data_IF_875196642852
#
_entry.id   IF_875196642852
#
_cell.length_a   1.000
_cell.length_b   1.000
_cell.length_c   1.000
_cell.angle_alpha   90.00
_cell.angle_beta   90.00
_cell.angle_gamma   90.00
#
_symmetry.space_group_name_H-M   'P 1'
#
loop_
_entity.id
_entity.type
_entity.pdbx_description
1 polymer ?
#
# COMPACT_ATOMS: atom_id res chain seq x y z
N UNK A 1 -32.03 -0.80 -1.92
CA UNK A 1 -31.10 -1.59 -2.85
C UNK A 1 -29.72 -0.24 -2.65
N UNK A 2 -29.96 1.18 -2.91
CA UNK A 2 -28.51 1.96 -3.25
C UNK A 2 -27.57 1.98 -1.91
N UNK A 3 -27.86 1.64 -0.90
CA UNK A 3 -27.51 1.47 0.36
C UNK A 3 -26.14 -0.13 -0.29
N UNK A 4 -27.00 -1.26 -0.54
CA UNK A 4 -26.29 -2.88 -0.65
C UNK A 4 -25.25 -2.31 -2.29
N UNK A 5 -25.58 -1.30 -3.33
CA UNK A 5 -24.90 -1.13 -4.16
C UNK A 5 -23.59 -0.18 -3.59
N UNK A 6 -23.64 0.64 -2.38
CA UNK A 6 -22.57 1.65 -2.08
C UNK A 6 -21.64 0.23 -1.33
N UNK A 7 -22.13 -0.43 -0.24
CA UNK A 7 -21.75 -1.63 0.28
C UNK A 7 -20.51 -2.37 -0.59
N UNK A 8 -21.33 -2.73 -1.41
CA UNK A 8 -20.64 -3.70 -2.68
C UNK A 8 -19.55 -3.16 -3.51
N UNK A 9 -19.94 -2.46 -3.51
CA UNK A 9 -18.47 -0.90 -4.17
C UNK A 9 -17.89 -0.87 -3.53
N UNK A 10 -17.72 -0.57 -2.20
CA UNK A 10 -16.63 -0.63 -1.25
C UNK A 10 -15.85 -1.65 -1.33
N UNK A 11 -16.27 -3.12 -0.86
CA UNK A 11 -16.17 -4.45 -1.02
C UNK A 11 -14.91 -4.67 -2.34
N UNK A 12 -15.71 -4.38 -3.72
CA UNK A 12 -15.02 -4.29 -4.60
C UNK A 12 -13.55 -3.78 -4.75
N UNK A 13 -13.79 -2.65 -4.38
CA UNK A 13 -12.34 -1.38 -3.93
C UNK A 13 -11.17 -2.12 -3.15
N UNK A 14 -11.73 -2.55 -1.88
CA UNK A 14 -10.86 -3.15 -1.06
C UNK A 14 -10.37 -4.45 -1.89
N UNK A 15 -11.26 -5.84 -2.72
CA UNK A 15 -10.20 -6.80 -3.60
C UNK A 15 -9.83 -6.07 -4.41
N UNK A 16 -9.50 -5.42 -5.11
CA UNK A 16 -8.72 -4.58 -6.06
C UNK A 16 -7.34 -4.40 -5.57
N UNK A 17 -7.45 -3.39 -4.32
CA UNK A 17 -6.70 -3.26 -3.12
C UNK A 17 -5.58 -4.39 -3.24
N UNK A 18 -6.41 -5.52 -2.20
CA UNK A 18 -5.95 -6.32 -1.83
C UNK A 18 -5.00 -7.18 -3.40
N UNK A 19 -5.76 -7.28 -4.26
CA UNK A 19 -5.25 -7.75 -5.10
C UNK A 19 -3.97 -7.23 -5.92
N UNK A 20 -3.93 -5.77 -5.73
CA UNK A 20 -2.77 -5.05 -5.94
C UNK A 20 -1.57 -5.06 -5.59
N UNK A 21 -1.88 -5.36 -4.00
CA UNK A 21 -0.87 -5.76 -2.82
C UNK A 21 -0.45 -6.92 -3.04
N UNK A 22 -0.91 -7.91 -2.51
CA UNK A 22 -0.49 -9.20 -2.18
C UNK A 22 -1.03 -10.34 -3.39
N UNK A 23 -1.94 -9.84 -4.54
CA UNK A 23 -1.48 -10.53 -5.88
C UNK A 23 -0.34 -11.46 -6.18
N UNK A 24 -0.35 -13.05 -6.49
CA UNK A 24 0.46 -13.36 -6.69
C UNK A 24 0.92 -13.87 -8.61
N UNK A 25 1.49 -13.38 -9.04
CA UNK A 25 2.00 -13.54 -10.26
C UNK A 25 1.48 -14.97 -11.39
N UNK A 26 0.69 -15.23 -11.73
CA UNK A 26 0.19 -16.52 -12.27
C UNK A 26 -0.71 -16.84 -13.48
N UNK A 27 -0.56 -17.87 -14.28
CA UNK A 27 -2.21 -18.19 -15.21
C UNK A 27 -2.79 -19.18 -14.93
N UNK A 28 -3.95 -19.12 -14.36
CA UNK A 28 -4.75 -20.55 -13.83
C UNK A 28 -4.77 -21.34 -15.20
N UNK A 29 -5.13 -22.77 -14.99
CA UNK A 29 -5.15 -23.25 -16.24
C UNK A 29 -6.26 -23.72 -17.75
N UNK A 30 -7.02 -21.84 -16.94
CA UNK A 30 -7.70 -21.85 -17.99
C UNK A 30 -7.55 -20.37 -19.19
N UNK A 31 -5.65 -20.15 -19.00
CA UNK A 31 -4.98 -19.26 -19.61
C UNK A 31 -5.49 -18.34 -18.96
N UNK A 32 -6.08 -17.60 -17.80
CA UNK A 32 -6.31 -16.60 -17.37
C UNK A 32 -5.71 -15.74 -16.55
N UNK A 33 -4.62 -14.93 -16.77
CA UNK A 33 -3.26 -14.42 -16.20
C UNK A 33 -3.77 -13.31 -15.09
N UNK A 34 -2.95 -14.06 -13.72
CA UNK A 34 -3.33 -12.83 -12.25
C UNK A 34 -2.06 -11.97 -12.36
N UNK A 35 -3.06 -10.61 -11.64
CA UNK A 35 -1.88 -9.34 -11.43
C UNK A 35 -0.82 -9.99 -10.56
N UNK A 36 0.47 -9.14 -11.02
CA UNK A 36 1.40 -9.35 -9.77
C UNK A 36 0.86 -7.98 -8.63
N UNK A 37 1.02 -8.25 -7.56
CA UNK A 37 0.93 -7.43 -6.28
C UNK A 37 2.53 -6.60 -5.95
N UNK A 38 2.00 -5.84 -5.27
CA UNK A 38 3.75 -4.86 -4.99
C UNK A 38 4.23 -5.69 -4.32
N UNK A 39 3.90 -6.60 -3.26
CA UNK A 39 4.56 -7.43 -2.04
C UNK A 39 5.59 -8.36 -2.86
N UNK A 40 4.20 -9.28 -3.48
CA UNK A 40 5.22 -10.21 -4.54
C UNK A 40 6.39 -10.02 -5.16
N UNK A 41 6.52 -8.81 -5.96
CA UNK A 41 7.14 -8.41 -6.63
C UNK A 41 8.32 -7.79 -6.09
N UNK A 42 8.22 -7.11 -4.93
CA UNK A 42 9.66 -6.84 -3.72
C UNK A 42 9.76 -7.92 -3.30
N UNK A 43 9.26 -9.19 -3.02
CA UNK A 43 9.80 -10.55 -2.62
C UNK A 43 10.83 -10.97 -3.60
N UNK A 44 10.60 -10.57 -4.88
CA UNK A 44 11.16 -10.92 -5.97
C UNK A 44 12.55 -10.36 -6.39
N UNK A 45 12.36 -8.54 -6.69
CA UNK A 45 13.26 -7.90 -6.70
C UNK A 45 13.42 -6.98 -6.24
N UNK A 46 13.19 -6.74 -4.73
CA UNK A 46 13.66 -5.60 -4.12
C UNK A 46 14.21 -6.02 -2.81
N UNK A 47 14.55 -5.29 -2.21
CA UNK A 47 15.39 -5.26 -0.35
C UNK A 47 14.34 -5.60 0.48
N UNK A 48 14.37 -6.70 1.12
CA UNK A 48 13.60 -7.29 2.61
C UNK A 48 14.63 -7.25 3.76
N UNK A 49 14.14 -6.79 4.36
CA UNK A 49 14.83 -6.31 6.01
C UNK A 49 13.67 -7.38 7.29
N UNK A 50 14.03 -8.07 8.07
CA UNK A 50 13.46 -8.13 9.14
C UNK A 50 12.63 -7.06 10.23
N UNK A 51 11.41 -7.41 10.32
CA UNK A 51 11.09 -6.49 11.71
C UNK A 51 10.88 -6.98 12.59
N UNK A 52 10.93 -6.70 13.86
CA UNK A 52 10.38 -7.39 15.00
C UNK A 52 10.12 -5.97 16.28
N UNK A 53 9.08 -5.75 17.19
CA UNK A 53 9.05 -5.00 17.99
C UNK A 53 9.76 -5.00 18.90
N UNK A 54 11.01 -5.61 19.54
CA UNK A 54 11.87 -5.60 19.62
C UNK A 54 13.01 -4.58 18.94
N UNK A 55 13.28 -3.80 17.91
CA UNK A 55 14.30 -3.32 17.19
C UNK A 55 14.18 -1.90 17.84
N UNK A 56 15.68 -1.69 17.58
CA UNK A 56 15.41 -0.69 18.08
C UNK A 56 15.55 0.38 16.99
N UNK A 57 15.88 2.04 17.85
CA UNK A 57 15.89 2.99 16.34
C UNK A 57 17.41 3.01 15.64
N UNK A 58 18.51 2.74 16.21
CA UNK A 58 19.70 2.34 15.60
C UNK A 58 19.44 1.30 14.56
N UNK A 59 18.99 0.04 14.89
CA UNK A 59 18.54 -1.13 14.20
C UNK A 59 18.02 -0.41 12.78
N UNK A 60 17.01 0.22 13.28
CA UNK A 60 15.75 0.61 11.69
C UNK A 60 16.86 2.08 10.89
N UNK A 61 17.20 2.62 11.70
CA UNK A 61 18.32 3.73 10.95
C UNK A 61 19.44 2.78 10.14
N UNK A 62 19.99 1.88 10.33
CA UNK A 62 21.23 0.94 9.90
C UNK A 62 20.50 0.20 8.66
N UNK A 63 19.60 -0.30 8.94
CA UNK A 63 18.46 -0.48 7.65
C UNK A 63 18.39 0.79 6.65
N UNK A 64 17.77 1.21 7.31
CA UNK A 64 16.78 2.67 6.58
C UNK A 64 18.65 3.01 5.45
N UNK A 65 19.85 3.03 5.57
CA UNK A 65 21.06 3.68 5.12
C UNK A 65 20.64 2.85 4.01
N UNK A 66 20.52 1.59 3.80
CA UNK A 66 20.79 0.47 3.19
C UNK A 66 19.69 0.96 2.02
N UNK A 67 18.64 1.51 2.34
CA UNK A 67 16.87 1.32 1.35
C UNK A 67 17.35 2.95 0.59
N UNK A 68 18.28 3.87 1.55
CA UNK A 68 18.17 5.45 0.85
C UNK A 68 19.62 5.71 0.44
N UNK A 69 20.49 4.72 0.29
CA UNK A 69 21.86 4.84 -0.11
C UNK A 69 21.69 5.26 -1.74
N UNK A 70 21.85 6.07 -2.65
CA UNK A 70 21.74 6.23 -3.89
C UNK A 70 22.76 5.01 -4.64
N UNK A 71 23.47 4.57 -4.14
CA UNK A 71 24.38 3.91 -4.65
C UNK A 71 23.71 2.66 -5.10
N UNK A 72 23.23 2.25 -3.87
CA UNK A 72 22.06 0.70 -3.45
C UNK A 72 20.99 0.97 -4.77
N UNK A 73 20.37 1.80 -4.73
CA UNK A 73 18.85 1.88 -4.72
C UNK A 73 18.63 3.34 -5.82
N UNK A 74 18.85 2.99 -7.15
CA UNK A 74 18.36 4.18 -8.02
C UNK A 74 17.34 5.24 -8.26
N UNK A 75 16.27 4.62 -7.53
CA UNK A 75 14.86 5.06 -6.90
C UNK A 75 14.88 5.55 -5.74
N UNK A 76 14.77 6.31 -5.08
CA UNK A 76 13.67 6.45 -3.63
C UNK A 76 12.64 5.92 -3.47
N UNK A 77 12.27 5.43 -2.81
CA UNK A 77 10.74 5.19 -2.32
C UNK A 77 10.37 6.49 -1.72
N UNK A 78 9.09 6.76 -2.42
CA UNK A 78 8.92 8.49 -1.98
C UNK A 78 7.42 8.14 -1.22
N UNK A 79 7.38 7.08 -0.89
CA UNK A 79 5.94 6.85 0.37
C UNK A 79 6.08 5.00 0.99
N UNK A 80 6.39 5.36 1.88
CA UNK A 80 5.94 4.26 2.82
C UNK A 80 4.96 3.95 3.92
N UNK A 81 4.05 2.71 3.31
CA UNK A 81 3.19 2.38 3.99
C UNK A 81 3.40 1.42 4.91
N UNK A 82 2.68 1.47 5.72
CA UNK A 82 3.05 1.08 7.75
C UNK A 82 1.61 0.55 7.66
N UNK A 83 2.10 -0.82 8.19
CA UNK A 83 0.88 -1.26 9.40
C UNK A 83 0.45 -0.22 10.48
N UNK A 84 -0.50 -0.38 11.19
CA UNK A 84 -1.22 0.80 12.34
C UNK A 84 0.30 0.24 13.67
N UNK A 85 0.23 -1.26 13.56
CA UNK A 85 1.34 -1.26 15.17
C UNK A 85 2.98 -0.52 14.36
N UNK A 86 3.32 -0.35 13.23
CA UNK A 86 4.65 0.46 12.67
C UNK A 86 4.40 1.62 13.42
N UNK A 87 3.32 1.91 12.10
CA UNK A 87 2.93 3.38 12.43
C UNK A 87 2.63 3.74 13.61
N UNK A 88 2.18 3.55 14.69
CA UNK A 88 2.47 4.11 15.77
C UNK A 88 3.78 3.65 16.72
N UNK A 89 4.56 2.56 16.29
CA UNK A 89 6.33 2.64 16.93
C UNK A 89 6.89 3.67 16.46
N UNK A 90 6.21 3.97 14.92
CA UNK A 90 7.31 5.39 14.87
C UNK A 90 6.90 6.82 15.31
N UNK A 91 5.83 6.87 15.42
CA UNK A 91 4.83 8.15 16.31
C UNK A 91 5.58 8.60 17.40
N UNK A 92 5.60 7.22 18.27
CA UNK A 92 6.15 6.80 19.92
C UNK A 92 7.75 7.59 19.96
N UNK A 93 8.37 6.94 18.90
CA UNK A 93 9.50 7.20 19.08
C UNK A 93 9.81 9.03 18.15
N UNK A 94 8.86 9.40 17.41
CA UNK A 94 9.19 10.84 16.87
C UNK A 94 8.77 11.65 17.71
N UNK A 95 7.61 11.07 18.51
CA UNK A 95 7.14 12.19 19.58
C UNK A 95 8.00 12.42 20.78
N UNK A 96 8.60 11.02 21.25
CA UNK A 96 9.43 11.63 22.70
C UNK A 96 10.83 12.70 22.06
N UNK A 97 10.99 12.48 20.85
CA UNK A 97 12.08 13.68 20.61
C UNK A 97 11.24 14.65 20.68
N UNK A 98 10.38 15.28 20.23
CA UNK A 98 9.75 16.18 19.99
C UNK A 98 9.39 17.14 20.99
N UNK A 99 9.08 15.84 22.45
CA UNK A 99 8.60 16.40 24.19
C UNK A 99 10.37 16.97 24.60
N UNK A 100 11.11 16.12 24.10
CA UNK A 100 12.66 16.16 24.78
C UNK A 100 13.40 17.21 24.37
N UNK A 101 12.86 17.98 23.65
CA UNK A 101 13.76 19.33 22.75
C UNK A 101 13.78 20.36 23.97
N UNK A 102 14.11 20.13 25.22
CA UNK A 102 14.65 21.27 25.97
C UNK A 102 15.69 20.97 25.22
N UNK A 103 16.53 22.18 24.82
CA UNK A 103 17.08 22.43 24.29
C UNK A 103 18.85 22.94 25.58
N UNK A 104 19.43 21.53 25.83
CA UNK A 104 20.84 21.95 26.27
C UNK A 104 21.50 20.54 25.69
N UNK A 105 22.22 21.28 24.57
CA UNK A 105 23.48 20.49 23.77
C UNK A 105 23.70 19.65 23.61
N UNK A 106 23.63 18.89 22.67
CA UNK A 106 24.06 16.89 22.39
C UNK A 106 22.72 15.82 22.45
N UNK A 107 21.83 16.66 21.53
CA UNK A 107 20.60 15.74 21.65
C UNK A 107 20.58 15.86 19.68
N UNK A 108 20.95 14.25 18.86
CA UNK A 108 20.96 13.38 18.42
C UNK A 108 19.71 13.46 17.81
N UNK A 109 18.68 14.87 16.98
CA UNK A 109 17.91 14.64 16.52
C UNK A 109 17.46 13.76 14.65
N UNK A 110 17.91 12.48 15.36
CA UNK A 110 18.14 11.10 13.89
C UNK A 110 17.05 11.04 13.65
N UNK A 111 16.02 11.09 14.03
CA UNK A 111 14.11 11.43 13.45
C UNK A 111 13.39 11.94 14.36
N UNK A 112 13.18 13.16 13.74
CA UNK A 112 12.04 14.21 14.02
C UNK A 112 10.51 14.12 12.80
N UNK A 113 9.35 14.10 13.36
CA UNK A 113 8.53 14.66 12.83
C UNK A 113 8.40 15.98 12.48
N UNK A 114 8.74 16.34 10.89
CA UNK A 114 8.96 17.84 10.27
C UNK A 114 6.95 17.98 9.89
N UNK A 115 6.02 16.84 9.64
CA UNK A 115 5.07 17.85 9.26
C UNK A 115 4.19 16.51 9.08
N UNK A 116 2.91 16.94 9.20
CA UNK A 116 1.60 15.98 8.52
C UNK A 116 1.22 16.98 6.95
N UNK A 117 1.19 16.06 6.29
CA UNK A 117 0.18 16.50 4.88
C UNK A 117 -0.62 15.17 4.06
N UNK A 118 -1.58 15.91 3.62
CA UNK A 118 -2.03 15.08 2.79
C UNK A 118 -2.24 15.39 1.50
N UNK A 119 -1.45 14.19 1.06
CA UNK A 119 -1.39 14.00 -0.47
C UNK A 119 -2.23 13.01 -1.29
N UNK A 120 -2.69 13.28 -2.18
CA UNK A 120 -3.55 12.58 -2.79
C UNK A 120 -4.90 11.85 -1.99
N UNK A 121 -5.18 12.44 -1.18
CA UNK A 121 -6.45 11.87 0.38
C UNK A 121 -5.12 11.22 1.15
N UNK A 122 -4.25 10.79 1.57
CA UNK A 122 -3.57 10.26 2.34
C UNK A 122 -2.95 11.20 3.22
N UNK A 123 -3.68 10.92 4.38
CA UNK A 123 -2.51 11.45 5.42
C UNK A 123 -1.04 11.13 5.65
N UNK A 124 -0.16 11.81 5.38
CA UNK A 124 1.50 11.42 5.27
C UNK A 124 1.77 11.92 6.70
N UNK A 125 2.43 11.40 7.16
CA UNK A 125 3.04 11.93 8.36
C UNK A 125 5.21 11.85 7.67
N UNK A 126 5.30 12.75 7.32
CA UNK A 126 6.78 13.33 7.25
C UNK A 126 7.80 12.96 8.55
N UNK A 127 8.12 11.84 8.59
CA UNK A 127 10.34 11.78 9.39
C UNK A 127 11.09 12.53 8.90
N UNK A 128 12.14 13.22 9.28
CA UNK A 128 13.06 14.14 8.64
C UNK A 128 14.35 12.68 9.32
N UNK A 129 15.10 12.07 8.57
CA UNK A 129 16.13 11.12 9.03
C UNK A 129 17.43 11.77 8.01
N UNK A 130 18.94 10.92 9.39
CA UNK A 130 19.88 11.53 8.69
C UNK A 130 20.21 11.35 7.15
N UNK A 131 19.89 9.92 7.03
CA UNK A 131 19.51 9.85 4.96
C UNK A 131 18.18 10.59 4.23
N UNK A 132 17.60 11.33 4.51
CA UNK A 132 16.23 12.25 4.26
C UNK A 132 15.08 12.15 4.80
N UNK A 133 14.19 12.74 3.95
CA UNK A 133 12.82 12.43 4.55
C UNK A 133 11.94 11.28 4.13
N UNK A 134 11.17 10.65 5.06
CA UNK A 134 10.43 9.28 4.75
C UNK A 134 9.05 10.05 5.06
N UNK A 135 8.31 10.03 4.09
CA UNK A 135 6.60 10.03 4.10
C UNK A 135 5.98 8.52 4.58
N UNK A 136 5.61 8.70 5.79
CA UNK A 136 4.75 7.40 5.42
C UNK A 136 3.33 7.55 5.91
N UNK A 137 2.72 6.67 5.64
CA UNK A 137 0.83 6.18 5.50
C UNK A 137 0.48 5.67 6.03
N UNK A 138 -0.04 5.30 7.08
CA UNK A 138 -0.79 3.91 7.39
C UNK A 138 -1.40 3.29 6.33
N UNK A 139 -1.22 1.96 6.26
CA UNK A 139 -2.52 1.27 5.51
C UNK A 139 -3.06 0.03 6.33
N UNK A 140 -3.95 0.14 6.34
CA UNK A 140 -5.07 -1.26 7.22
C UNK A 140 -4.75 -1.97 6.39
N UNK A 141 -4.51 -2.26 5.22
CA UNK A 141 -4.37 -3.36 4.29
C UNK A 141 -3.40 -4.32 4.93
N UNK A 142 -2.09 -3.75 5.40
CA UNK A 142 -0.98 -4.45 6.17
C UNK A 142 -1.34 -4.70 7.36
N UNK A 143 -2.44 -4.76 8.12
CA UNK A 143 -2.82 -4.98 9.60
C UNK A 143 -2.88 -6.71 9.50
N UNK A 144 -1.96 -7.15 10.38
CA UNK A 144 -2.56 -8.67 9.98
C UNK A 144 -2.00 -9.62 9.15
N UNK A 145 -0.84 -9.16 8.43
CA UNK A 145 0.12 -9.60 7.52
C UNK A 145 1.40 -9.55 7.88
N UNK A 146 2.24 -10.53 6.88
CA UNK A 146 3.55 -10.66 7.18
C UNK A 146 4.33 -9.38 6.73
N UNK A 147 3.52 -8.45 6.41
CA UNK A 147 4.41 -6.88 6.15
C UNK A 147 4.08 -6.36 6.80
N UNK A 148 5.01 -5.53 7.48
CA UNK A 148 4.95 -4.54 8.44
C UNK A 148 5.28 -2.76 7.85
N UNK A 149 5.73 -2.90 7.00
CA UNK A 149 6.41 -1.61 6.02
C UNK A 149 6.77 -2.13 4.68
N UNK A 150 5.95 -1.58 4.07
CA UNK A 150 6.28 -1.22 2.50
C UNK A 150 7.05 -0.05 1.67
N UNK A 151 7.71 0.09 1.30
CA UNK A 151 8.66 1.24 0.96
C UNK A 151 8.32 1.10 -1.07
N UNK A 152 7.40 2.28 -1.55
CA UNK A 152 7.57 2.37 -2.73
C UNK A 152 7.52 3.79 -3.55
N UNK A 153 8.25 3.37 -4.99
CA UNK A 153 8.22 4.90 -5.33
C UNK A 153 6.68 4.60 -6.43
N UNK A 154 6.03 5.74 -6.29
CA UNK A 154 4.68 6.07 -6.37
C UNK A 154 4.57 6.77 -8.26
N UNK A 155 5.94 7.22 -8.16
CA UNK A 155 6.26 7.26 -9.91
C UNK A 155 6.23 6.15 -11.01
N UNK A 156 6.60 5.49 -10.31
CA UNK A 156 6.96 3.88 -11.04
C UNK A 156 5.77 3.01 -11.32
N UNK A 157 4.52 3.38 -10.54
CA UNK A 157 3.74 2.80 -10.00
C UNK A 157 2.50 3.13 -11.24
N UNK A 158 2.44 2.32 -12.02
CA UNK A 158 0.99 2.87 -12.72
C UNK A 158 0.23 1.44 -13.07
N UNK A 159 -0.93 2.08 -12.66
CA UNK A 159 -2.68 1.44 -13.30
C UNK A 159 -2.93 1.28 -14.73
N UNK A 160 -2.86 -0.14 -14.71
CA UNK A 160 -3.12 -0.31 -16.62
C UNK A 160 -4.43 -1.31 -16.56
N UNK A 161 -5.34 -0.73 -16.65
CA UNK A 161 -6.80 -1.19 -17.07
C UNK A 161 -6.74 -1.90 -18.85
N UNK A 162 -7.62 -2.79 -18.22
CA UNK A 162 -7.69 -3.81 -19.56
C UNK A 162 -7.98 -3.22 -20.73
N UNK A 163 -7.20 -2.92 -22.17
CA UNK A 163 -8.07 -2.72 -23.33
C UNK A 163 -8.22 -3.36 -23.79
N UNK A 164 -9.93 -3.46 -23.94
CA UNK A 164 -10.31 -4.68 -24.75
C UNK A 164 -11.47 -4.23 -26.63
N UNK A 165 -11.20 -4.00 -27.37
CA UNK A 165 -11.74 -3.85 -28.43
C UNK A 165 -11.98 -2.65 -28.68
N UNK A 166 -11.01 -1.36 -28.48
CA UNK A 166 -11.77 -0.34 -28.09
C UNK A 166 -12.11 0.57 -27.31
N UNK A 167 -12.74 -0.57 -26.36
CA UNK A 167 -13.50 0.08 -24.90
C UNK A 167 -12.30 -0.21 -24.12
N UNK A 168 -12.09 0.69 -23.23
CA UNK A 168 -11.58 0.91 -21.76
C UNK A 168 -12.18 -0.15 -20.91
N UNK A 169 -11.77 -1.10 -20.33
CA UNK A 169 -12.42 -1.89 -19.84
C UNK A 169 -11.83 -2.01 -18.11
N UNK A 170 -11.89 -0.57 -17.69
CA UNK A 170 -11.65 -0.06 -16.28
C UNK A 170 -12.33 -0.69 -15.27
N UNK A 171 -13.70 -0.34 -15.09
CA UNK A 171 -14.79 -0.79 -14.36
C UNK A 171 -16.56 -0.88 -15.16
N UNK A 172 -16.51 -1.91 -15.38
CA UNK A 172 -17.90 -2.43 -15.80
C UNK A 172 -19.03 -2.47 -15.06
N UNK A 173 -20.00 -1.92 -14.92
CA UNK A 173 -20.95 -2.45 -14.30
C UNK A 173 -22.69 -3.23 -15.11
N UNK A 174 -22.83 -4.41 -14.53
CA UNK A 174 -24.02 -5.14 -15.41
C UNK A 174 -25.08 -5.35 -14.20
N UNK A 175 -26.35 -3.89 -14.55
CA UNK A 175 -27.33 -4.19 -13.78
C UNK A 175 -28.64 -5.21 -14.47
N UNK A 176 -28.86 -5.89 -13.76
CA UNK A 176 -30.02 -7.01 -14.14
C UNK A 176 -30.10 -7.58 -15.33
N UNK A 177 -28.62 -8.36 -14.89
CA UNK A 177 -28.33 -9.46 -16.02
C UNK A 177 -29.16 -11.21 -14.81
N UNK A 178 -30.26 -10.79 -15.96
CA UNK A 178 -30.69 -12.20 -15.62
C UNK A 178 -29.82 -13.62 -16.35
N UNK A 179 -29.68 -14.92 -15.64
CA UNK A 179 -28.75 -15.93 -16.08
C UNK A 179 -29.89 -16.03 -17.12
N UNK A 180 -28.94 -16.33 -18.33
CA UNK A 180 -29.90 -17.55 -19.65
C UNK A 180 -30.25 -18.19 -19.32
N UNK A 181 -30.02 -19.08 -18.00
CA UNK A 181 -30.68 -20.28 -18.01
C UNK A 181 -31.72 -20.14 -17.37
N UNK A 182 -32.96 -20.50 -17.93
CA UNK A 182 -34.40 -20.35 -17.83
C UNK A 182 -34.59 -21.38 -16.74
N UNK A 183 -34.42 -20.91 -15.35
CA UNK A 183 -34.28 -21.55 -14.01
C UNK A 183 -35.50 -20.14 -14.12
N UNK A 184 -36.57 -19.88 -13.44
CA UNK A 184 -37.70 -19.29 -13.43
C UNK A 184 -37.79 -18.54 -12.11
N UNK A 185 -36.44 -18.19 -11.63
CA UNK A 185 -35.98 -17.39 -10.34
C UNK A 185 -35.95 -16.02 -10.38
N UNK A 186 -37.28 -15.39 -9.78
CA UNK A 186 -37.54 -13.70 -9.47
C UNK A 186 -36.36 -13.43 -8.92
N UNK A 187 -34.85 -13.74 -9.32
CA UNK A 187 -34.10 -12.39 -9.04
C UNK A 187 -33.44 -11.85 -10.10
N UNK A 188 -32.92 -10.49 -9.26
CA UNK A 188 -32.31 -9.24 -9.94
C UNK A 188 -31.07 -9.98 -9.41
N UNK A 189 -29.94 -10.39 -10.59
CA UNK A 189 -28.62 -10.18 -10.71
C UNK A 189 -27.64 -9.27 -10.88
N UNK A 190 -26.91 -8.53 -10.34
CA UNK A 190 -26.06 -7.15 -10.83
C UNK A 190 -24.47 -7.44 -10.29
N UNK A 191 -23.62 -7.31 -11.55
CA UNK A 191 -22.40 -7.36 -11.46
C UNK A 191 -21.68 -6.43 -11.60
N UNK A 192 -20.60 -6.35 -10.63
CA UNK A 192 -18.95 -5.15 -11.16
C UNK A 192 -18.08 -6.05 -11.07
N UNK A 193 -17.77 -5.88 -12.94
CA UNK A 193 -16.52 -5.88 -13.44
C UNK A 193 -14.63 -4.96 -13.24
N UNK A 194 -13.80 -5.78 -13.17
CA UNK A 194 -12.56 -4.27 -13.09
C UNK A 194 -12.12 -5.12 -13.89
N UNK A 195 -11.05 -5.30 -14.58
CA UNK A 195 -10.13 -5.96 -15.25
C UNK A 195 -8.46 -5.14 -15.55
N UNK A 196 -7.55 -4.88 -14.76
CA UNK A 196 -6.65 -4.53 -14.35
C UNK A 196 -5.05 -4.92 -14.87
N UNK A 197 -4.25 -4.73 -14.82
CA UNK A 197 -3.23 -5.27 -14.63
C UNK A 197 -2.02 -4.45 -13.95
#
# INVERSE_FOLDING_TARGET
WARVWRDKLIEHKWEIEYSGLFGAQGEDSAGVGHTQGAVDYILKYGNIFGWSKAKTIDDFLDDMSSYVDPRYNQSKATVYFCSTEVYNWLHKIGGFFSKNLNIDDQIRADLAITGRKKVLGLDMTTFSTVYGDMNVSRCIALDGSAVSILGINLANVKYRPLNGNGVNRDTAIYAGVTSLENSGIDKRVDMILTECG
#
